data_IF_559022505581
#
_entry.id   IF_559022505581
#
_cell.length_a   1.000
_cell.length_b   1.000
_cell.length_c   1.000
_cell.angle_alpha   90.00
_cell.angle_beta   90.00
_cell.angle_gamma   90.00
#
_symmetry.space_group_name_H-M   'P 1'
#
loop_
_entity.id
_entity.type
_entity.pdbx_description
1 polymer ?
#
# COMPACT_ATOMS: atom_id res chain seq x y z
N UNK A 1 10.90 -20.90 12.98
CA UNK A 1 12.39 -21.14 12.56
C UNK A 1 12.47 -21.13 10.94
N UNK A 2 13.28 -21.53 10.47
CA UNK A 2 13.87 -21.60 9.18
C UNK A 2 13.05 -21.85 7.91
N UNK A 3 12.22 -23.15 8.37
CA UNK A 3 11.35 -23.63 7.29
C UNK A 3 10.11 -22.84 7.68
N UNK A 4 10.06 -22.45 8.63
CA UNK A 4 8.75 -21.28 8.11
C UNK A 4 8.80 -20.20 7.62
N UNK A 5 9.75 -19.39 7.87
CA UNK A 5 10.03 -18.85 6.84
C UNK A 5 9.91 -18.79 5.53
N UNK A 6 10.72 -19.92 5.03
CA UNK A 6 10.94 -20.65 3.87
C UNK A 6 9.52 -20.48 2.93
N UNK A 7 8.56 -21.26 3.52
CA UNK A 7 7.21 -21.64 3.45
C UNK A 7 6.59 -20.33 3.68
N UNK A 8 6.35 -19.04 3.94
CA UNK A 8 5.98 -18.10 3.81
C UNK A 8 6.27 -17.29 2.93
N UNK A 9 7.80 -17.32 2.66
CA UNK A 9 8.02 -16.54 1.31
C UNK A 9 7.97 -17.44 0.57
N UNK A 10 7.74 -18.31 0.11
CA UNK A 10 7.47 -19.52 -1.31
C UNK A 10 5.85 -19.00 -1.59
N UNK A 11 5.13 -19.15 -0.62
CA UNK A 11 3.37 -18.73 -0.59
C UNK A 11 3.39 -17.09 -1.13
N UNK A 12 4.38 -16.07 -0.58
CA UNK A 12 3.94 -14.82 -0.73
C UNK A 12 4.82 -14.47 -2.49
N UNK A 13 5.53 -15.49 -2.53
CA UNK A 13 6.16 -15.47 -4.24
C UNK A 13 5.11 -16.15 -5.19
N UNK A 14 4.62 -17.16 -4.39
CA UNK A 14 3.22 -18.03 -5.60
C UNK A 14 2.64 -16.37 -5.64
N UNK A 15 2.11 -16.05 -4.74
CA UNK A 15 0.76 -14.39 -4.28
C UNK A 15 1.06 -13.43 -5.54
N UNK A 16 2.81 -13.37 -5.37
CA UNK A 16 2.90 -12.20 -6.56
C UNK A 16 2.87 -12.59 -7.92
N UNK A 17 3.67 -13.49 -8.39
CA UNK A 17 3.06 -14.44 -9.43
C UNK A 17 1.89 -14.27 -10.22
N UNK A 18 0.91 -14.67 -9.15
CA UNK A 18 -0.56 -14.80 -9.22
C UNK A 18 -0.89 -13.36 -9.66
N UNK A 19 -0.71 -11.89 -9.43
CA UNK A 19 -0.86 -11.20 -9.29
C UNK A 19 -0.31 -10.73 -10.75
N UNK A 20 0.78 -10.42 -11.28
CA UNK A 20 1.28 -10.18 -12.64
C UNK A 20 0.36 -11.43 -13.25
N UNK A 21 0.13 -12.18 -12.97
CA UNK A 21 -0.97 -13.03 -14.08
C UNK A 21 -2.58 -12.58 -14.08
N UNK A 22 -2.83 -11.27 -13.54
CA UNK A 22 -3.89 -11.36 -13.09
C UNK A 22 -4.86 -12.30 -12.45
N UNK A 23 -4.33 -13.28 -11.99
CA UNK A 23 -5.41 -14.51 -11.07
C UNK A 23 -5.33 -14.28 -10.21
N UNK A 24 -6.37 -12.89 -9.78
CA UNK A 24 -6.21 -12.38 -7.96
C UNK A 24 -7.21 -13.11 -7.25
N UNK A 25 -7.88 -14.23 -7.76
CA UNK A 25 -8.43 -15.25 -6.51
C UNK A 25 -7.17 -16.06 -5.95
N UNK A 26 -6.27 -16.56 -6.87
CA UNK A 26 -5.38 -17.60 -6.41
C UNK A 26 -4.36 -17.04 -5.80
N UNK A 27 -4.17 -15.60 -5.69
CA UNK A 27 -3.16 -14.68 -5.41
C UNK A 27 -3.66 -14.39 -3.76
N UNK A 28 -5.11 -14.33 -3.76
CA UNK A 28 -5.70 -13.92 -2.30
C UNK A 28 -5.86 -15.47 -1.33
N UNK A 29 -5.95 -16.29 -2.41
CA UNK A 29 -5.71 -18.10 -1.69
C UNK A 29 -4.41 -18.14 -0.69
N UNK A 30 -3.48 -18.02 -1.75
CA UNK A 30 -1.77 -17.85 -1.29
C UNK A 30 -1.39 -16.48 0.01
N UNK A 31 -2.34 -15.44 0.09
CA UNK A 31 -2.24 -14.46 0.63
C UNK A 31 -3.06 -14.92 2.52
N UNK A 32 -4.00 -15.57 2.21
CA UNK A 32 -4.79 -15.77 3.59
C UNK A 32 -3.63 -17.31 4.20
N UNK A 33 -3.00 -18.33 2.94
CA UNK A 33 -2.92 -19.67 3.95
C UNK A 33 -1.70 -18.75 4.46
N UNK A 34 -0.92 -17.60 4.30
CA UNK A 34 0.06 -16.78 5.37
C UNK A 34 -0.60 -16.82 6.44
N UNK A 35 -1.86 -15.35 6.35
CA UNK A 35 -2.56 -15.47 7.60
C UNK A 35 -2.82 -16.45 8.44
N UNK A 36 -3.34 -17.38 8.02
CA UNK A 36 -3.89 -18.74 8.58
C UNK A 36 -2.32 -19.35 9.34
N UNK A 37 -1.34 -19.85 8.48
CA UNK A 37 -0.42 -20.55 8.88
C UNK A 37 0.63 -20.15 10.13
N UNK A 38 0.71 -18.72 9.42
CA UNK A 38 2.15 -18.18 9.87
C UNK A 38 1.81 -16.63 10.56
N UNK A 39 0.55 -16.95 11.69
CA UNK A 39 0.07 -15.58 11.90
C UNK A 39 1.37 -15.26 12.78
N UNK A 40 1.22 -13.19 12.63
CA UNK A 40 2.26 -12.46 13.38
C UNK A 40 3.53 -12.90 12.37
N UNK A 41 3.22 -13.16 11.31
CA UNK A 41 5.14 -13.57 10.79
C UNK A 41 5.36 -11.85 9.71
N UNK A 42 6.42 -11.23 10.20
CA UNK A 42 7.51 -10.31 9.63
C UNK A 42 6.30 -10.09 8.19
N UNK A 43 6.14 -10.70 7.17
CA UNK A 43 5.49 -10.35 5.95
C UNK A 43 4.49 -9.83 6.12
N UNK A 44 3.70 -9.80 7.62
CA UNK A 44 2.15 -9.00 7.89
C UNK A 44 2.10 -7.29 6.82
N UNK A 45 2.86 -6.78 7.22
CA UNK A 45 3.13 -5.54 5.70
C UNK A 45 3.22 -5.49 4.48
N UNK A 46 3.67 -6.54 4.23
CA UNK A 46 3.91 -7.01 2.68
C UNK A 46 2.22 -7.25 2.18
N UNK A 47 2.23 -8.01 3.04
CA UNK A 47 0.65 -8.84 2.58
C UNK A 47 -0.70 -8.03 2.48
N UNK A 48 -0.32 -6.98 3.54
CA UNK A 48 -1.24 -5.73 3.50
C UNK A 48 -1.19 -4.98 2.11
N UNK A 49 0.04 -4.98 1.53
CA UNK A 49 0.30 -3.93 0.60
C UNK A 49 -0.15 -5.21 -0.69
N UNK A 50 -0.04 -6.05 -0.70
CA UNK A 50 -0.65 -7.42 -1.65
C UNK A 50 -2.09 -7.01 -1.61
N UNK A 51 -2.59 -6.83 -0.91
CA UNK A 51 -4.27 -6.66 -0.66
C UNK A 51 -4.90 -5.43 -1.15
N UNK A 52 -3.87 -4.49 -0.95
CA UNK A 52 -3.86 -3.41 -1.33
C UNK A 52 -4.21 -3.19 -2.60
N UNK A 53 -3.01 -3.82 -3.55
CA UNK A 53 -2.66 -3.43 -5.10
C UNK A 53 -3.78 -4.72 -5.78
N UNK A 54 -4.06 -5.36 -5.27
CA UNK A 54 -5.26 -6.78 -5.47
C UNK A 54 -6.82 -5.39 -5.62
N UNK A 55 -6.92 -4.67 -4.80
CA UNK A 55 -8.10 -3.97 -4.68
C UNK A 55 -8.10 -3.13 -5.81
N UNK A 56 -7.21 -2.68 -5.84
CA UNK A 56 -6.81 -1.53 -7.33
C UNK A 56 -6.69 -2.33 -8.37
N UNK A 57 -6.21 -3.07 -8.76
CA UNK A 57 -6.63 -4.40 -10.01
C UNK A 57 -8.05 -4.51 -10.34
N UNK A 58 -8.35 -4.98 -9.16
CA UNK A 58 -10.23 -5.14 -9.04
C UNK A 58 -11.10 -3.95 -9.07
N UNK A 59 -10.72 -2.58 -9.41
CA UNK A 59 -11.17 -1.39 -9.73
C UNK A 59 -12.42 -1.54 -8.36
N UNK A 60 -11.29 -1.32 -6.96
CA UNK A 60 -12.12 -0.76 -5.69
C UNK A 60 -11.05 0.03 -5.14
N UNK A 61 -11.48 1.03 -5.45
CA UNK A 61 -10.38 2.15 -5.09
C UNK A 61 -10.42 2.44 -3.96
N UNK A 62 -11.73 2.52 -3.28
CA UNK A 62 -11.77 3.11 -1.59
C UNK A 62 -11.07 1.58 -0.57
N UNK A 63 -11.17 0.71 -1.05
CA UNK A 63 -10.94 -0.03 -0.16
C UNK A 63 -9.51 -0.62 -0.19
N UNK A 64 -9.03 -0.22 -1.86
CA UNK A 64 -7.13 -0.32 -1.56
C UNK A 64 -6.66 1.01 -0.64
N UNK A 65 -7.65 2.40 -1.12
CA UNK A 65 -6.94 2.90 -0.20
C UNK A 65 -7.19 3.25 1.66
N UNK A 66 -7.88 2.46 2.05
CA UNK A 66 -8.23 2.15 3.43
C UNK A 66 -7.16 1.30 3.43
N UNK A 67 -6.71 0.31 3.00
CA UNK A 67 -6.08 -1.14 3.24
C UNK A 67 -4.72 -0.43 3.43
N UNK A 68 -3.80 0.17 2.05
CA UNK A 68 -2.72 1.00 2.52
C UNK A 68 -2.79 2.02 3.78
N UNK A 69 -3.78 2.48 4.23
CA UNK A 69 -3.62 3.79 5.13
C UNK A 69 -3.56 2.37 6.50
N UNK A 70 -4.53 1.36 6.74
CA UNK A 70 -4.37 0.84 7.34
C UNK A 70 -3.11 -0.06 7.83
N UNK A 71 -2.28 -0.26 7.02
CA UNK A 71 -0.82 -0.70 6.70
C UNK A 71 0.18 -0.17 7.24
N UNK A 72 0.35 1.57 7.01
CA UNK A 72 0.62 2.82 7.73
C UNK A 72 0.41 2.89 9.15
N UNK A 73 -0.76 3.08 9.78
CA UNK A 73 -1.33 2.74 10.75
C UNK A 73 -1.07 1.36 12.00
N UNK A 74 -0.91 0.30 11.14
CA UNK A 74 -0.77 -0.53 12.03
C UNK A 74 0.62 -0.78 12.27
N UNK A 75 1.64 -0.44 10.60
CA UNK A 75 3.21 -0.82 11.04
C UNK A 75 3.88 0.50 11.05
N UNK A 76 4.16 1.48 11.73
CA UNK A 76 4.02 2.35 11.21
C UNK A 76 5.94 2.74 11.02
N UNK A 77 6.70 2.28 11.46
CA UNK A 77 7.76 1.87 11.30
C UNK A 77 8.77 0.87 10.64
N UNK A 78 7.58 0.62 9.56
CA UNK A 78 8.09 -0.22 8.40
C UNK A 78 8.56 0.09 7.11
N UNK A 79 9.20 -0.47 6.16
CA UNK A 79 9.54 -0.17 5.27
C UNK A 79 8.76 0.44 4.01
N UNK A 80 7.42 -0.07 4.50
CA UNK A 80 6.21 0.14 3.38
C UNK A 80 5.61 1.37 3.36
N UNK A 81 5.74 2.10 4.64
CA UNK A 81 4.98 2.73 5.20
C UNK A 81 4.77 4.57 3.81
N UNK A 82 5.78 4.87 3.95
CA UNK A 82 5.89 5.86 2.46
C UNK A 82 5.37 5.19 1.33
N UNK A 83 5.75 4.28 0.67
CA UNK A 83 4.98 3.93 -0.43
C UNK A 83 3.21 3.70 -0.31
N UNK A 84 2.59 3.36 0.55
CA UNK A 84 1.53 2.81 1.25
C UNK A 84 0.68 4.40 1.41
N UNK A 85 1.73 5.35 1.70
CA UNK A 85 0.80 6.47 1.81
C UNK A 85 0.85 7.23 0.47
N UNK A 86 2.15 7.27 -0.71
CA UNK A 86 2.02 7.82 -1.39
C UNK A 86 0.61 7.05 -2.29
N UNK A 87 0.82 5.96 -2.59
CA UNK A 87 0.00 4.94 -3.45
C UNK A 87 -1.64 5.39 -2.73
N UNK A 88 -2.19 5.39 -1.36
CA UNK A 88 -3.08 5.81 -1.12
C UNK A 88 -3.53 7.30 -1.45
N UNK A 89 -2.61 8.26 -1.23
CA UNK A 89 -2.64 9.77 -1.76
C UNK A 89 -2.98 10.27 -2.84
N UNK A 90 -2.06 9.17 -3.97
CA UNK A 90 -2.59 9.10 -5.12
C UNK A 90 -4.25 8.31 -5.93
N UNK A 91 -4.43 7.63 -5.14
CA UNK A 91 -5.57 6.83 -4.96
C UNK A 91 -6.82 7.99 -5.00
N UNK A 92 -6.95 8.58 -4.03
CA UNK A 92 -7.45 9.75 -3.29
C UNK A 92 -7.91 10.93 -4.15
N UNK A 93 -6.18 11.50 -4.96
CA UNK A 93 -6.58 12.30 -5.81
C UNK A 93 -6.90 11.98 -7.25
N UNK A 94 -6.60 10.77 -7.38
CA UNK A 94 -6.90 10.26 -9.26
C UNK A 94 -8.55 9.55 -9.04
N UNK A 95 -8.42 8.57 -8.20
CA UNK A 95 -9.81 8.26 -8.09
C UNK A 95 -10.76 8.21 -7.56
N UNK A 96 -10.60 8.87 -6.66
CA UNK A 96 -11.60 9.29 -5.52
C UNK A 96 -12.10 10.61 -5.30
N UNK A 97 -11.59 11.57 -5.95
CA UNK A 97 -11.81 12.91 -6.11
C UNK A 97 -11.88 13.72 -4.21
N UNK A 98 -11.08 12.99 -3.91
CA UNK A 98 -10.87 14.05 -2.55
C UNK A 98 -9.49 14.58 -2.03
N UNK A 99 -9.16 15.46 -2.96
CA UNK A 99 -8.00 16.52 -3.18
C UNK A 99 -7.24 17.13 -1.69
N UNK A 100 -8.50 16.81 -0.54
CA UNK A 100 -7.71 17.39 0.19
C UNK A 100 -6.84 16.63 1.46
N UNK A 101 -7.86 15.21 0.94
CA UNK A 101 -7.09 13.93 2.26
C UNK A 101 -6.07 13.34 1.16
N UNK A 102 -5.53 13.84 -0.16
CA UNK A 102 -4.83 13.54 -1.01
C UNK A 102 -3.55 14.25 -0.17
N UNK A 103 -4.19 16.04 0.03
CA UNK A 103 -2.67 16.79 0.09
C UNK A 103 -2.21 16.30 1.44
N UNK A 104 -3.39 16.32 2.58
CA UNK A 104 -2.93 15.47 3.68
C UNK A 104 -1.60 14.35 3.97
N UNK A 105 -2.16 12.99 3.04
CA UNK A 105 -1.12 12.42 2.94
C UNK A 105 -0.04 12.94 1.67
N UNK A 106 0.44 13.67 1.03
CA UNK A 106 1.19 14.30 0.15
C UNK A 106 2.26 14.88 1.61
N UNK A 107 1.85 15.47 2.62
CA UNK A 107 1.82 16.84 3.52
C UNK A 107 2.62 15.75 4.38
N UNK A 108 2.02 14.24 4.79
CA UNK A 108 2.42 13.19 5.72
C UNK A 108 3.65 13.12 5.24
N UNK A 109 4.06 12.48 4.14
CA UNK A 109 5.54 11.97 3.45
C UNK A 109 6.26 12.95 3.31
N UNK A 110 6.00 14.40 3.21
CA UNK A 110 7.50 15.50 3.23
C UNK A 110 7.63 16.04 4.46
N UNK A 111 6.78 15.78 5.30
CA UNK A 111 7.22 16.09 7.14
C UNK A 111 7.69 15.08 7.84
N UNK A 112 7.17 13.67 7.46
CA UNK A 112 7.37 12.70 8.41
C UNK A 112 8.32 11.59 7.50
N UNK A 113 8.50 11.52 6.00
CA UNK A 113 9.59 10.37 6.00
C UNK A 113 10.48 11.40 4.98
N UNK A 114 11.61 11.90 5.87
CA UNK A 114 11.94 13.41 4.61
C UNK A 114 13.09 12.52 3.99
N UNK A 115 13.37 11.51 4.24
CA UNK A 115 14.28 10.81 3.18
C UNK A 115 13.84 9.57 1.95
N UNK A 116 12.60 10.14 2.07
CA UNK A 116 11.71 8.94 0.55
C UNK A 116 12.05 9.63 0.08
N UNK A 117 11.77 7.79 -1.24
CA UNK A 117 12.09 8.07 -2.70
C UNK A 117 11.20 9.06 -3.02
N UNK A 118 10.01 9.08 -2.49
CA UNK A 118 8.37 9.77 -2.78
C UNK A 118 8.57 11.63 -2.66
N UNK A 119 9.39 11.70 -1.85
CA UNK A 119 9.03 13.01 -1.13
C UNK A 119 9.45 13.83 -2.36
N UNK A 120 10.20 14.10 -3.81
CA UNK A 120 10.25 14.48 -4.66
C UNK A 120 8.89 14.79 -5.52
N UNK A 121 8.09 14.01 -5.55
CA UNK A 121 7.14 13.74 -6.18
C UNK A 121 5.51 13.96 -5.63
N UNK A 122 5.81 13.81 -4.08
CA UNK A 122 5.10 13.97 -3.18
C UNK A 122 4.77 15.50 -2.87
N UNK A 123 6.07 16.70 -3.13
CA UNK A 123 6.14 17.87 -2.77
C UNK A 123 5.27 18.32 -4.11
N UNK A 124 5.81 17.86 -5.28
CA UNK A 124 5.14 18.31 -6.96
C UNK A 124 3.58 18.44 -6.43
N UNK A 125 2.97 16.97 -5.85
CA UNK A 125 1.40 17.26 -6.20
C UNK A 125 0.79 17.54 -4.85
N UNK A 126 1.52 17.82 -3.61
CA UNK A 126 1.07 18.79 -2.72
C UNK A 126 1.24 20.24 -3.04
N UNK A 127 2.15 20.51 -4.08
CA UNK A 127 1.78 22.24 -4.42
C UNK A 127 1.19 22.53 -5.42
N UNK A 128 0.47 21.49 -6.48
CA UNK A 128 0.06 21.33 -7.38
C UNK A 128 -2.03 21.74 -6.65
N UNK A 129 -1.74 20.64 -6.05
CA UNK A 129 -3.44 20.48 -4.90
C UNK A 129 -2.97 21.71 -4.30
N UNK A 130 -2.28 22.02 -4.24
CA UNK A 130 -2.76 23.56 -3.04
C UNK A 130 -3.11 24.68 -3.67
N UNK A 131 -2.46 24.82 -4.95
CA UNK A 131 -2.36 25.52 -6.00
C UNK A 131 -4.14 25.92 -6.90
N UNK A 132 -4.20 24.58 -6.84
CA UNK A 132 -5.52 24.27 -7.40
C UNK A 132 -6.66 24.89 -6.63
N UNK A 133 -6.77 24.36 -5.06
CA UNK A 133 -7.59 24.97 -4.41
C UNK A 133 -7.90 26.26 -3.69
N UNK A 134 -6.81 27.29 -3.93
CA UNK A 134 -6.48 28.57 -3.67
C UNK A 134 -7.30 29.05 -4.91
N UNK A 135 -7.43 28.10 -6.25
CA UNK A 135 -7.57 28.84 -7.22
C UNK A 135 -9.64 28.87 -7.13
#
# INVERSE_FOLDING_TARGET
GLDTTMDALALFAKSDLMIVQHKYDSALFFLELIESNYPGHELMDNILFQLARINQAQSQPERAAETYLELAETYPFGILVDNALMEAARIYENKLNQPEKAMELYEQILTEFTNSLFVIEARKRFRHLRGDLLQ
#
